data_IF_406123666414
#
_entry.id   IF_406123666414
#
_cell.length_a   1.000
_cell.length_b   1.000
_cell.length_c   1.000
_cell.angle_alpha   90.00
_cell.angle_beta   90.00
_cell.angle_gamma   90.00
#
_symmetry.space_group_name_H-M   'P 1'
#
loop_
_entity.id
_entity.type
_entity.pdbx_description
1 polymer ?
#
# COMPACT_ATOMS: atom_id res chain seq x y z
N UNK A 1 -11.28 -0.93 25.59
CA UNK A 1 -10.67 -1.78 25.49
C UNK A 1 -9.45 -1.56 24.07
N UNK A 2 -7.90 -1.15 24.32
CA UNK A 2 -6.87 -0.48 24.08
C UNK A 2 -6.95 -1.46 22.25
N UNK A 3 -6.29 -0.94 21.50
CA UNK A 3 -5.80 -1.12 20.21
C UNK A 3 -4.66 -1.94 20.32
N UNK A 4 -4.94 -3.36 20.75
CA UNK A 4 -4.07 -4.56 20.45
C UNK A 4 -2.65 -4.62 20.00
N UNK A 5 -3.28 -4.48 18.75
CA UNK A 5 -1.73 -4.32 17.61
C UNK A 5 -1.01 -2.65 17.44
N UNK A 6 -1.95 -2.07 17.58
CA UNK A 6 -1.40 -0.68 17.86
C UNK A 6 -0.03 -0.65 18.98
N UNK A 7 -0.89 -0.90 20.22
CA UNK A 7 0.36 -0.91 21.16
C UNK A 7 1.19 -2.42 21.59
N UNK A 8 1.20 -3.15 20.31
CA UNK A 8 2.06 -4.01 20.76
C UNK A 8 3.15 -3.66 19.67
N UNK A 9 3.63 -2.70 18.35
CA UNK A 9 4.09 -1.77 17.81
C UNK A 9 4.61 -0.43 18.77
N UNK A 10 3.49 -0.01 19.23
CA UNK A 10 3.87 1.19 19.90
C UNK A 10 4.84 1.20 21.35
N UNK A 11 4.15 0.38 22.29
CA UNK A 11 4.42 0.10 23.44
C UNK A 11 5.36 -1.31 23.99
N UNK A 12 5.37 -1.96 22.18
CA UNK A 12 6.12 -3.25 22.58
C UNK A 12 5.90 -4.00 23.68
N UNK A 13 4.44 -4.21 24.90
CA UNK A 13 3.49 -4.55 25.42
C UNK A 13 2.21 -5.28 24.77
N UNK A 14 2.12 -6.34 25.32
CA UNK A 14 0.93 -7.26 25.12
C UNK A 14 0.50 -8.51 25.64
N UNK A 15 -1.12 -8.62 26.59
CA UNK A 15 -0.48 -10.04 27.15
C UNK A 15 -0.35 -11.26 25.70
N UNK A 16 -0.69 -10.78 24.52
CA UNK A 16 -1.05 -11.87 23.55
C UNK A 16 -0.20 -11.89 22.76
N UNK A 17 -0.06 -12.53 21.32
CA UNK A 17 0.81 -11.97 20.05
C UNK A 17 -0.98 -11.61 19.37
N UNK A 18 -0.74 -10.10 18.66
CA UNK A 18 -1.89 -9.67 18.20
C UNK A 18 -1.43 -10.77 16.63
N UNK A 19 -3.24 -11.11 15.73
CA UNK A 19 -2.94 -11.61 14.43
C UNK A 19 -3.65 -10.41 13.59
N UNK A 20 -3.36 -10.40 12.44
CA UNK A 20 -3.81 -9.95 11.25
C UNK A 20 -3.29 -10.62 9.93
N UNK A 21 -3.55 -10.43 8.54
CA UNK A 21 -3.30 -11.14 7.56
C UNK A 21 -3.62 -9.87 6.77
N UNK A 22 -2.20 -9.65 5.67
CA UNK A 22 -2.33 -8.54 4.82
C UNK A 22 -3.24 -8.97 3.43
N UNK A 23 -3.77 -9.86 3.03
CA UNK A 23 -5.00 -9.79 2.93
C UNK A 23 -5.98 -10.99 3.46
N UNK A 24 -7.06 -9.87 4.32
CA UNK A 24 -7.71 -10.48 5.14
C UNK A 24 -9.34 -10.60 4.44
N UNK A 25 -9.60 -9.57 3.29
CA UNK A 25 -11.01 -10.12 2.76
C UNK A 25 -10.46 -10.24 1.09
N UNK A 26 -11.21 -11.16 0.79
CA UNK A 26 -10.93 -12.35 -0.79
C UNK A 26 -12.01 -13.00 -1.27
N UNK A 27 -11.52 -13.74 -2.07
CA UNK A 27 -12.64 -15.18 -2.65
C UNK A 27 -13.10 -15.85 -2.07
N UNK A 28 -12.25 -16.14 -0.89
CA UNK A 28 -12.58 -17.19 -0.01
C UNK A 28 -14.23 -17.13 0.92
N UNK A 29 -14.34 -15.83 1.13
CA UNK A 29 -15.59 -15.13 1.81
C UNK A 29 -16.61 -15.30 1.19
N UNK A 30 -17.70 -16.26 1.27
CA UNK A 30 -18.78 -16.67 0.12
C UNK A 30 -19.34 -14.61 -0.07
N UNK A 31 -19.36 -14.05 0.76
CA UNK A 31 -20.47 -12.40 0.85
C UNK A 31 -19.46 -11.77 -0.06
N UNK A 32 -17.76 -11.90 0.11
CA UNK A 32 -16.97 -11.28 -0.95
C UNK A 32 -17.61 -11.58 -2.16
N UNK A 33 -17.53 -12.99 -2.77
CA UNK A 33 -17.65 -13.13 -3.67
C UNK A 33 -19.66 -12.77 -4.36
N UNK A 34 -20.37 -12.85 -3.23
CA UNK A 34 -21.18 -12.30 -4.01
C UNK A 34 -21.34 -10.48 -3.93
N UNK A 35 -20.83 -9.94 -3.54
CA UNK A 35 -20.34 -8.44 -3.69
C UNK A 35 -19.80 -8.18 -5.03
N UNK A 36 -18.71 -9.02 -5.36
CA UNK A 36 -17.84 -8.84 -6.68
C UNK A 36 -18.71 -9.24 -7.73
N UNK A 37 -19.50 -10.42 -7.55
CA UNK A 37 -20.47 -10.74 -9.30
C UNK A 37 -21.62 -9.34 -9.44
N UNK A 38 -21.79 -8.62 -8.12
CA UNK A 38 -22.61 -7.52 -8.60
C UNK A 38 -21.68 -6.68 -8.89
N UNK A 39 -20.92 -6.18 -9.05
CA UNK A 39 -19.58 -5.25 -9.17
C UNK A 39 -18.46 -5.50 -9.47
N UNK A 40 -18.34 -6.16 -10.88
CA UNK A 40 -17.37 -6.50 -11.99
C UNK A 40 -16.52 -5.44 -12.05
N UNK A 41 -16.59 -4.23 -11.85
CA UNK A 41 -15.53 -3.50 -12.03
C UNK A 41 -14.29 -3.03 -10.84
N UNK A 42 -13.23 -3.52 -10.45
CA UNK A 42 -12.78 -3.54 -9.24
C UNK A 42 -12.06 -2.49 -8.82
N UNK A 43 -11.71 -1.49 -9.74
CA UNK A 43 -11.57 0.13 -9.03
C UNK A 43 -12.90 0.64 -8.71
N UNK A 44 -14.36 0.34 -9.31
CA UNK A 44 -15.35 1.04 -9.11
C UNK A 44 -15.92 0.70 -7.44
N UNK A 45 -15.38 -0.42 -7.32
CA UNK A 45 -15.20 -1.40 -5.89
C UNK A 45 -14.42 -0.32 -5.09
N UNK A 46 -13.50 -0.45 -5.11
CA UNK A 46 -12.69 0.61 -4.45
C UNK A 46 -12.66 1.96 -4.06
N UNK A 47 -13.84 2.39 -5.29
CA UNK A 47 -14.16 3.56 -4.72
C UNK A 47 -15.15 3.73 -4.27
N UNK A 48 -16.27 2.83 -3.53
CA UNK A 48 -17.35 3.00 -2.79
C UNK A 48 -16.83 2.45 -1.74
N UNK A 49 -17.33 3.98 -0.65
CA UNK A 49 -17.13 4.10 0.63
C UNK A 49 -17.97 2.74 1.26
N UNK A 50 -19.23 2.32 0.86
CA UNK A 50 -20.03 1.56 1.56
C UNK A 50 -19.72 0.17 1.20
N UNK A 51 -19.19 -0.11 0.43
CA UNK A 51 -18.95 -1.43 -0.40
C UNK A 51 -17.40 -2.24 0.55
N UNK A 52 -16.77 -1.40 0.20
CA UNK A 52 -15.25 -1.41 1.52
C UNK A 52 -15.42 -1.39 2.56
N UNK A 53 -16.07 -0.74 3.23
CA UNK A 53 -16.45 -0.30 4.87
C UNK A 53 -16.82 -1.56 4.93
N UNK A 54 -17.55 -2.63 4.21
CA UNK A 54 -18.35 -3.82 4.35
C UNK A 54 -17.46 -4.94 4.20
N UNK A 55 -16.60 -4.89 3.19
CA UNK A 55 -16.00 -5.97 2.25
C UNK A 55 -14.61 -5.80 3.81
N UNK A 56 -14.26 -4.77 4.19
CA UNK A 56 -13.32 -4.72 5.16
C UNK A 56 -13.58 -5.36 6.63
N UNK A 57 -14.73 -5.60 6.88
CA UNK A 57 -15.39 -5.61 8.18
C UNK A 57 -15.88 -7.34 8.31
N UNK A 58 -15.88 -7.85 7.09
CA UNK A 58 -15.91 -9.39 6.71
C UNK A 58 -15.30 -10.08 7.79
N UNK A 59 -13.66 -10.07 7.44
CA UNK A 59 -13.06 -10.91 8.41
C UNK A 59 -13.47 -10.95 9.49
N UNK A 60 -13.30 -9.67 10.03
CA UNK A 60 -13.67 -9.62 11.79
C UNK A 60 -14.68 -9.85 12.43
N UNK A 61 -16.06 -10.63 11.49
CA UNK A 61 -17.21 -11.15 11.80
C UNK A 61 -16.98 -12.59 12.03
N UNK A 62 -16.28 -13.24 11.45
CA UNK A 62 -15.68 -14.73 11.10
C UNK A 62 -14.12 -15.01 11.74
N UNK A 63 -13.41 -14.19 11.88
CA UNK A 63 -12.11 -14.63 12.94
C UNK A 63 -11.83 -13.50 13.74
N UNK A 64 -10.81 -14.23 15.46
CA UNK A 64 -10.77 -12.97 16.03
C UNK A 64 -9.96 -12.47 15.74
N UNK A 65 -9.87 -11.46 14.97
CA UNK A 65 -8.33 -10.47 14.33
C UNK A 65 -8.04 -9.38 15.24
N UNK A 66 -7.32 -8.82 15.15
CA UNK A 66 -6.79 -7.97 16.22
C UNK A 66 -6.87 -6.77 15.10
N UNK A 67 -6.64 -6.69 14.11
CA UNK A 67 -6.53 -5.34 12.99
C UNK A 67 -7.77 -5.46 11.90
N UNK A 68 -8.38 -4.47 11.25
CA UNK A 68 -8.94 -4.37 9.66
C UNK A 68 -7.76 -3.56 9.01
N UNK A 69 -7.18 -4.67 7.81
CA UNK A 69 -7.00 -3.92 6.81
C UNK A 69 -8.18 -3.35 5.88
N UNK A 70 -8.27 -2.12 5.27
CA UNK A 70 -8.86 -1.20 4.90
C UNK A 70 -8.58 -2.04 3.27
N UNK A 71 -9.78 -2.20 2.52
CA UNK A 71 -9.80 -3.04 1.37
C UNK A 71 -9.83 -2.58 0.18
N UNK A 72 -8.76 -2.27 -0.14
CA UNK A 72 -8.17 -1.12 -1.82
C UNK A 72 -6.93 -2.03 -2.43
N UNK A 73 -6.74 -1.33 -3.21
CA UNK A 73 -5.35 -1.83 -4.08
C UNK A 73 -4.67 -0.94 -3.95
N UNK A 74 -2.99 -1.31 -4.21
CA UNK A 74 -1.78 -0.56 -4.04
C UNK A 74 -1.68 0.64 -5.23
N UNK A 75 -2.04 -0.10 -6.49
CA UNK A 75 -2.63 0.51 -7.29
C UNK A 75 -3.67 2.30 -7.28
N UNK A 76 -3.99 2.30 -6.65
CA UNK A 76 -5.01 3.36 -5.97
C UNK A 76 -4.28 4.88 -6.47
N UNK A 77 -3.14 5.02 -6.22
CA UNK A 77 -1.88 6.03 -7.15
C UNK A 77 -1.84 5.95 -8.00
N UNK A 78 -1.15 5.18 -8.80
CA UNK A 78 -1.21 5.36 -10.55
C UNK A 78 -2.81 5.60 -10.80
N UNK A 79 -3.90 5.21 -10.60
CA UNK A 79 -4.85 5.56 -10.79
C UNK A 79 -5.46 7.23 -10.86
N UNK A 80 -5.00 7.44 -9.53
CA UNK A 80 -5.19 8.69 -9.05
C UNK A 80 -4.37 9.73 -9.82
N UNK A 81 -3.39 9.13 -10.35
CA UNK A 81 -1.86 9.89 -11.25
C UNK A 81 -2.91 9.55 -12.66
N UNK A 82 -4.03 9.16 -13.07
CA UNK A 82 -4.15 9.57 -14.50
C UNK A 82 -4.22 8.02 -15.25
N UNK A 83 -3.62 6.72 -14.86
CA UNK A 83 -3.68 5.63 -15.48
C UNK A 83 -4.80 4.82 -15.43
N UNK A 84 -5.14 4.29 -16.40
CA UNK A 84 -6.22 3.51 -16.83
C UNK A 84 -5.91 2.23 -16.00
N UNK A 85 -6.51 1.27 -15.15
CA UNK A 85 -6.14 0.26 -14.99
C UNK A 85 -7.35 -0.92 -15.17
N UNK A 86 -7.05 -1.96 -15.29
CA UNK A 86 -8.21 -3.36 -15.67
C UNK A 86 -7.37 -4.32 -14.91
N UNK A 87 -7.97 -4.98 -14.23
CA UNK A 87 -7.62 -6.06 -13.42
C UNK A 87 -8.69 -7.74 -14.56
N UNK A 88 -7.52 -7.91 -15.31
CA UNK A 88 -7.98 -9.02 -16.06
C UNK A 88 -7.37 -10.79 -15.19
N UNK A 89 -8.60 -11.48 -15.28
CA UNK A 89 -8.37 -12.92 -14.52
C UNK A 89 -7.37 -13.78 -15.21
N UNK A 90 -6.68 -14.05 -14.07
CA UNK A 90 -5.48 -14.75 -14.76
C UNK A 90 -4.16 -14.10 -14.66
N UNK A 91 -4.58 -12.89 -15.50
CA UNK A 91 -2.86 -12.30 -15.54
C UNK A 91 -2.97 -11.29 -14.71
N UNK A 92 -3.68 -10.57 -13.93
CA UNK A 92 -3.16 -9.58 -12.82
C UNK A 92 -3.68 -8.29 -13.40
N UNK A 93 -3.12 -6.82 -12.46
CA UNK A 93 -3.52 -5.88 -13.07
C UNK A 93 -2.84 -5.45 -14.36
N UNK A 94 -3.12 -4.77 -15.34
CA UNK A 94 -2.86 -4.38 -16.43
C UNK A 94 -2.96 -2.66 -16.65
N UNK A 95 -2.08 -2.00 -16.50
CA UNK A 95 -2.27 -0.58 -16.55
C UNK A 95 -1.78 -0.33 -18.48
N UNK A 96 -2.76 0.92 -18.48
CA UNK A 96 -3.00 1.34 -20.13
C UNK A 96 -1.52 1.93 -20.50
N UNK A 97 -0.89 2.08 -21.62
CA UNK A 97 -0.38 3.35 -21.72
C UNK A 97 -0.81 4.73 -21.01
N UNK A 98 0.08 5.76 -20.86
CA UNK A 98 -0.02 7.24 -20.41
C UNK A 98 1.37 8.11 -20.78
N UNK A 99 1.15 8.99 -20.85
CA UNK A 99 2.51 9.75 -20.82
C UNK A 99 2.82 10.09 -19.68
N UNK A 100 3.89 10.13 -19.10
CA UNK A 100 4.98 9.97 -18.06
C UNK A 100 4.60 11.66 -17.59
N UNK A 101 4.64 12.16 -18.75
CA UNK A 101 4.65 13.88 -18.24
C UNK A 101 3.39 14.63 -17.97
N UNK A 102 2.32 13.57 -18.33
CA UNK A 102 1.23 13.73 -17.81
C UNK A 102 0.98 13.00 -16.05
N UNK A 103 1.55 12.36 -16.21
CA UNK A 103 1.54 11.68 -14.75
C UNK A 103 2.71 13.04 -13.51
N UNK A 104 3.80 13.45 -13.90
CA UNK A 104 4.50 14.67 -13.52
C UNK A 104 3.61 16.02 -12.91
N UNK A 105 2.95 15.82 -13.29
CA UNK A 105 2.20 17.51 -13.38
C UNK A 105 1.32 17.50 -13.15
N UNK A 106 0.61 15.95 -12.69
CA UNK A 106 -0.74 15.86 -11.57
C UNK A 106 -0.58 16.89 -10.30
N UNK A 107 -1.81 17.08 -10.14
CA UNK A 107 -1.28 17.76 -8.51
C UNK A 107 -2.10 17.35 -7.41
N UNK A 108 -1.73 17.55 -5.84
CA UNK A 108 -1.82 17.00 -5.10
C UNK A 108 -3.56 16.38 -4.85
N UNK A 109 -3.96 18.16 -4.79
CA UNK A 109 -5.28 18.16 -4.76
C UNK A 109 -6.27 16.75 -5.48
N UNK A 110 -5.87 16.69 -6.75
CA UNK A 110 -6.19 15.86 -8.03
C UNK A 110 -6.46 14.29 -7.22
N UNK A 111 -5.05 14.06 -6.89
CA UNK A 111 -5.04 12.65 -6.24
C UNK A 111 -5.65 12.34 -5.05
N UNK A 112 -6.06 13.62 -4.17
CA UNK A 112 -7.03 13.42 -3.06
C UNK A 112 -8.51 13.35 -3.17
N UNK A 113 -8.86 14.21 -3.87
CA UNK A 113 -10.41 13.82 -4.57
C UNK A 113 -10.65 12.59 -5.30
N UNK A 114 -9.61 12.44 -6.19
CA UNK A 114 -9.74 11.30 -6.84
C UNK A 114 -9.62 9.90 -5.84
N UNK A 115 -8.97 9.53 -4.34
CA UNK A 115 -8.83 9.02 -3.38
C UNK A 115 -10.28 9.40 -2.08
N UNK A 116 -10.53 10.21 -2.60
CA UNK A 116 -11.43 10.27 -1.19
C UNK A 116 -12.40 9.42 -1.12
N UNK A 117 -13.23 8.60 -1.56
CA UNK A 117 -14.00 7.53 -0.62
C UNK A 117 -13.57 6.37 -0.05
N UNK A 118 -11.76 6.11 -0.42
CA UNK A 118 -11.30 5.54 0.34
C UNK A 118 -10.92 6.08 2.13
N UNK A 119 -10.55 7.34 2.18
CA UNK A 119 -10.69 8.10 3.28
C UNK A 119 -12.47 7.44 3.95
N UNK A 120 -12.80 8.07 3.29
CA UNK A 120 -14.45 7.95 3.99
C UNK A 120 -14.71 6.31 4.35
N UNK A 121 -14.42 5.81 3.66
CA UNK A 121 -14.46 4.26 3.93
C UNK A 121 -13.85 4.33 5.11
N UNK A 122 -12.13 4.35 5.27
CA UNK A 122 -11.81 4.15 6.51
C UNK A 122 -12.43 4.44 7.86
N UNK A 123 -13.37 5.94 7.71
CA UNK A 123 -13.95 6.58 8.74
C UNK A 123 -15.43 5.55 8.88
N UNK A 124 -15.62 5.42 8.36
CA UNK A 124 -16.71 4.22 8.09
C UNK A 124 -16.62 3.13 8.84
N UNK A 125 -15.14 2.29 8.83
CA UNK A 125 -14.86 0.86 9.11
C UNK A 125 -14.05 1.85 10.29
N UNK A 126 -13.50 2.85 11.03
CA UNK A 126 -13.01 2.99 12.16
C UNK A 126 -14.23 3.02 13.26
N UNK A 127 -15.57 3.77 12.48
CA UNK A 127 -16.83 3.92 13.49
C UNK A 127 -17.12 2.41 13.86
N UNK A 128 -17.11 1.59 13.23
CA UNK A 128 -17.96 0.57 13.41
C UNK A 128 -16.67 -0.41 14.03
N UNK A 129 -15.46 -0.46 14.06
CA UNK A 129 -14.39 -1.38 14.89
C UNK A 129 -13.95 -0.63 16.05
N UNK A 130 -13.88 -1.47 17.22
CA UNK A 130 -12.25 -1.13 17.84
C UNK A 130 -11.35 -1.59 17.94
N UNK A 131 -11.40 -2.43 16.80
CA UNK A 131 -9.83 -3.01 16.18
C UNK A 131 -8.88 -1.83 15.51
N UNK A 132 -7.63 -2.31 15.92
CA UNK A 132 -6.60 -1.38 15.13
C UNK A 132 -6.91 -1.31 13.58
N UNK A 133 -7.23 -0.20 12.87
CA UNK A 133 -7.60 -0.08 11.28
C UNK A 133 -6.18 0.55 10.80
N UNK A 134 -5.68 -0.51 9.50
CA UNK A 134 -4.79 -0.31 9.03
C UNK A 134 -5.30 0.18 7.47
N UNK A 135 -4.17 1.54 7.51
CA UNK A 135 -4.48 2.10 5.74
C UNK A 135 -3.41 1.62 5.56
N UNK A 136 -3.20 1.48 4.05
CA UNK A 136 -2.05 0.95 3.00
C UNK A 136 -1.74 1.69 1.85
N UNK A 137 -0.29 1.94 1.59
CA UNK A 137 -0.21 2.35 -0.12
C UNK A 137 0.80 1.23 -0.40
N UNK A 138 1.07 1.29 -1.82
CA UNK A 138 2.42 0.57 -2.43
C UNK A 138 3.70 1.53 -2.25
N UNK A 139 4.51 0.92 -2.22
CA UNK A 139 6.26 1.91 -2.07
C UNK A 139 6.19 2.57 -3.07
N UNK A 140 7.51 3.29 -3.61
CA UNK A 140 7.71 3.72 -4.69
C UNK A 140 8.25 3.33 -5.61
N UNK A 141 9.01 2.21 -5.39
CA UNK A 141 9.75 1.38 -6.20
C UNK A 141 8.54 0.34 -6.99
N UNK A 142 7.68 0.03 -6.00
CA UNK A 142 7.17 -1.25 -6.49
C UNK A 142 6.12 -0.28 -7.53
N UNK A 143 5.66 0.80 -7.33
CA UNK A 143 4.72 1.18 -7.88
C UNK A 143 5.16 1.83 -9.24
N UNK A 144 6.38 2.29 -9.68
CA UNK A 144 7.33 2.71 -10.43
C UNK A 144 7.09 1.43 -11.44
N UNK A 145 7.78 0.23 -10.67
CA UNK A 145 7.35 -0.94 -11.69
C UNK A 145 6.28 -0.94 -12.41
N UNK A 146 4.55 -0.74 -11.57
CA UNK A 146 3.78 -0.97 -12.44
C UNK A 146 3.61 0.09 -13.45
N UNK A 147 4.38 1.46 -13.18
CA UNK A 147 3.59 2.80 -14.01
C UNK A 147 4.90 2.21 -15.74
N UNK A 148 6.08 1.74 -15.36
CA UNK A 148 6.92 1.43 -16.45
C UNK A 148 6.60 0.25 -17.14
N UNK A 149 6.13 -0.96 -16.64
CA UNK A 149 6.25 -2.46 -17.27
C UNK A 149 4.77 -2.57 -17.41
N UNK A 150 3.56 -1.74 -16.92
CA UNK A 150 2.31 -1.83 -17.16
C UNK A 150 1.57 -2.82 -17.27
N UNK A 151 2.36 -3.82 -16.06
CA UNK A 151 1.99 -5.25 -15.63
C UNK A 151 2.48 -5.58 -14.38
N UNK A 152 2.20 -7.07 -13.82
CA UNK A 152 2.90 -7.37 -12.77
C UNK A 152 4.32 -7.98 -13.53
N UNK A 153 5.46 -7.30 -12.75
CA UNK A 153 6.88 -8.40 -13.41
C UNK A 153 6.87 -9.93 -13.51
N UNK A 154 7.53 -10.23 -14.25
CA UNK A 154 7.95 -11.96 -14.39
C UNK A 154 9.40 -12.13 -13.93
N UNK A 155 9.72 -13.32 -14.00
CA UNK A 155 10.63 -13.73 -13.28
C UNK A 155 12.02 -12.98 -13.99
N UNK A 156 12.16 -12.54 -15.19
CA UNK A 156 13.47 -12.17 -16.03
C UNK A 156 12.60 -10.16 -16.34
N UNK A 157 12.44 -9.41 -15.54
CA UNK A 157 12.40 -7.87 -15.11
C UNK A 157 13.37 -7.02 -15.63
N UNK A 158 13.66 -6.14 -17.15
CA UNK A 158 13.89 -5.93 -17.72
C UNK A 158 14.65 -4.12 -16.96
N UNK A 159 15.98 -4.38 -16.03
CA UNK A 159 16.19 -2.87 -15.79
C UNK A 159 16.42 -2.24 -16.21
N UNK A 160 16.62 -2.02 -17.94
CA UNK A 160 17.06 -1.32 -18.93
C UNK A 160 16.66 -0.01 -18.46
N UNK A 161 15.55 0.50 -18.33
CA UNK A 161 14.68 1.27 -18.04
C UNK A 161 15.47 2.25 -17.15
N UNK A 162 15.92 1.87 -16.10
CA UNK A 162 16.10 2.77 -14.81
C UNK A 162 17.80 3.98 -15.01
N UNK A 163 18.27 2.45 -16.09
CA UNK A 163 19.71 2.97 -16.84
C UNK A 163 19.91 3.75 -17.89
N UNK A 164 18.65 3.69 -19.25
CA UNK A 164 17.92 4.20 -20.27
C UNK A 164 17.98 5.93 -19.94
N UNK A 165 16.80 6.03 -18.97
CA UNK A 165 16.39 7.58 -18.40
C UNK A 165 16.64 7.96 -17.03
N UNK A 166 17.83 7.25 -16.45
CA UNK A 166 18.06 7.76 -14.65
C UNK A 166 17.36 9.12 -14.17
N UNK A 167 17.23 10.09 -15.43
CA UNK A 167 16.56 11.35 -14.50
C UNK A 167 15.16 11.27 -14.81
N UNK A 168 14.30 11.05 -15.45
CA UNK A 168 12.62 10.54 -15.99
C UNK A 168 12.59 9.69 -14.47
N UNK A 169 13.05 8.26 -14.02
CA UNK A 169 13.08 7.60 -13.18
C UNK A 169 13.52 8.17 -11.81
N UNK A 170 14.14 9.29 -11.47
CA UNK A 170 14.50 10.00 -11.04
C UNK A 170 13.10 11.13 -10.27
N UNK A 171 12.77 11.42 -11.36
CA UNK A 171 11.67 12.51 -10.82
C UNK A 171 10.37 11.71 -10.66
N UNK A 172 10.05 10.28 -11.48
CA UNK A 172 8.88 9.67 -11.43
C UNK A 172 8.71 8.94 -9.82
N UNK A 173 10.20 8.58 -8.65
CA UNK A 173 10.02 8.27 -7.27
C UNK A 173 9.78 9.47 -6.72
N UNK A 174 10.35 10.27 -7.02
CA UNK A 174 10.30 12.05 -6.22
C UNK A 174 8.24 12.30 -6.34
N UNK A 175 7.78 12.31 -7.56
CA UNK A 175 6.69 12.10 -7.69
C UNK A 175 5.68 11.43 -6.71
N UNK A 176 5.87 10.21 -6.80
CA UNK A 176 5.78 9.02 -6.21
C UNK A 176 5.72 8.91 -4.64
N UNK A 177 6.73 9.38 -4.05
CA UNK A 177 7.20 9.51 -2.78
C UNK A 177 6.28 10.81 -2.13
N UNK A 178 5.63 11.94 -3.09
CA UNK A 178 5.20 13.07 -2.57
C UNK A 178 3.65 12.44 -2.59
N UNK A 179 3.25 12.01 -3.74
CA UNK A 179 1.92 11.58 -3.72
C UNK A 179 1.26 10.30 -2.82
N UNK A 180 2.57 9.59 -2.41
CA UNK A 180 2.11 8.66 -1.80
C UNK A 180 2.02 9.23 0.11
N UNK A 181 2.97 10.26 0.16
CA UNK A 181 3.17 10.57 1.29
C UNK A 181 1.67 11.23 2.11
N UNK A 182 1.17 12.18 0.75
CA UNK A 182 -0.24 12.58 1.15
C UNK A 182 -1.46 11.80 1.31
N UNK A 183 -0.94 10.55 0.33
CA UNK A 183 -2.29 9.39 0.39
C UNK A 183 -2.24 8.98 1.96
N UNK A 184 -1.16 8.87 2.27
CA UNK A 184 -0.80 8.16 4.12
C UNK A 184 -1.62 9.26 4.95
N UNK A 185 -1.00 10.56 4.63
CA UNK A 185 -1.50 11.63 5.31
C UNK A 185 -3.18 11.59 5.61
N UNK A 186 -4.00 11.46 4.55
CA UNK A 186 -5.05 11.54 4.22
C UNK A 186 -5.84 10.05 4.72
N UNK A 187 -5.33 9.03 4.89
CA UNK A 187 -5.69 7.91 5.70
C UNK A 187 -5.52 8.50 6.96
N UNK A 188 -4.61 8.74 7.90
CA UNK A 188 -4.18 9.02 8.97
C UNK A 188 -5.73 9.92 9.48
N UNK A 189 -5.93 11.30 8.86
CA UNK A 189 -6.79 11.81 9.10
C UNK A 189 -7.99 10.86 9.20
N UNK A 190 -8.17 10.38 8.30
CA UNK A 190 -9.62 9.31 8.19
C UNK A 190 -9.72 8.66 9.26
N UNK A 191 -8.43 8.26 10.00
CA UNK A 191 -8.75 7.57 11.51
C UNK A 191 -7.94 5.80 11.12
N UNK A 192 -7.24 5.97 10.33
CA UNK A 192 -6.06 4.60 10.23
C UNK A 192 -5.11 4.96 11.42
N UNK A 193 -5.40 4.03 11.87
CA UNK A 193 -4.17 3.69 13.43
C UNK A 193 -2.62 3.35 13.22
N UNK A 194 -2.65 2.75 11.99
CA UNK A 194 -1.36 2.31 11.34
C UNK A 194 -1.51 2.31 9.83
N UNK A 195 -0.11 2.48 9.03
CA UNK A 195 0.27 2.45 8.14
C UNK A 195 0.79 1.06 7.43
N UNK A 196 0.60 0.09 6.66
CA UNK A 196 1.21 -0.53 5.88
C UNK A 196 1.91 -0.02 4.38
N UNK A 197 3.12 -0.04 4.45
CA UNK A 197 3.86 0.21 2.99
C UNK A 197 4.67 -1.36 2.43
N UNK A 198 3.85 -1.68 1.15
CA UNK A 198 3.96 -2.94 0.52
C UNK A 198 4.66 -2.20 -0.87
N UNK A 199 6.48 -2.98 -0.53
CA UNK A 199 7.21 -2.49 -2.03
C UNK A 199 7.26 -4.39 -2.03
N UNK A 200 6.26 -4.88 -2.57
CA UNK A 200 6.44 -5.90 -3.26
C UNK A 200 7.07 -6.46 -4.23
N UNK A 201 7.93 -5.31 -5.25
CA UNK A 201 8.72 -5.96 -6.08
C UNK A 201 10.01 -5.09 -5.51
N UNK A 202 10.86 -4.67 -4.44
CA UNK A 202 12.00 -4.59 -3.88
C UNK A 202 12.81 -5.82 -4.31
N UNK A 203 12.75 -7.15 -4.05
CA UNK A 203 13.80 -7.82 -4.27
C UNK A 203 14.01 -8.47 -5.89
N UNK A 204 13.07 -7.43 -6.35
CA UNK A 204 13.57 -7.25 -7.70
C UNK A 204 14.62 -6.93 -7.96
N UNK A 205 14.95 -5.50 -7.46
CA UNK A 205 16.39 -4.88 -7.48
C UNK A 205 17.90 -5.78 -7.15
N UNK A 206 18.64 -4.80 -7.81
CA UNK A 206 19.90 -5.47 -7.57
C UNK A 206 20.23 -5.12 -6.29
N UNK A 207 20.79 -5.64 -5.23
CA UNK A 207 21.04 -5.35 -4.08
C UNK A 207 21.83 -3.86 -4.12
N UNK A 208 22.61 -3.62 -4.83
CA UNK A 208 23.58 -2.37 -4.69
C UNK A 208 22.67 -1.21 -4.49
N UNK A 209 21.35 -1.23 -5.47
CA UNK A 209 20.10 -0.39 -5.98
C UNK A 209 19.12 -0.13 -5.04
N UNK A 210 19.29 -1.10 -4.12
CA UNK A 210 18.18 -0.78 -2.62
C UNK A 210 18.24 -0.10 -2.14
N UNK A 211 19.11 0.91 -2.01
CA UNK A 211 19.43 2.38 -1.20
C UNK A 211 19.12 3.19 -1.98
N UNK A 212 18.94 3.06 -3.09
CA UNK A 212 18.27 4.71 -4.13
C UNK A 212 16.95 4.54 -4.45
N UNK A 213 16.38 3.04 -4.64
CA UNK A 213 15.23 3.26 -4.96
C UNK A 213 14.27 2.12 -4.23
N UNK A 214 14.46 1.69 -3.02
CA UNK A 214 14.00 1.22 -1.81
C UNK A 214 14.27 1.62 -0.25
N UNK A 215 15.12 1.66 0.21
CA UNK A 215 15.09 2.49 1.13
C UNK A 215 15.48 4.54 1.38
N UNK A 216 16.08 5.08 0.95
CA UNK A 216 15.48 6.10 0.61
C UNK A 216 14.23 6.72 0.42
N UNK A 217 13.47 6.31 -0.35
CA UNK A 217 12.33 6.99 -0.57
C UNK A 217 11.19 6.73 0.12
N UNK A 218 11.46 5.54 0.64
CA UNK A 218 10.91 4.66 2.06
C UNK A 218 11.37 5.74 3.41
N UNK A 219 12.17 5.53 3.41
CA UNK A 219 12.90 6.82 4.77
C UNK A 219 12.08 8.18 4.43
N UNK A 220 12.10 8.55 3.27
CA UNK A 220 11.58 9.82 3.26
C UNK A 220 10.23 10.37 3.34
N UNK A 221 9.49 8.84 3.31
CA UNK A 221 7.67 9.16 3.37
C UNK A 221 7.72 8.79 4.89
N UNK A 222 8.60 8.23 5.46
CA UNK A 222 8.29 7.89 7.15
C UNK A 222 8.87 9.23 7.63
N UNK A 223 9.62 9.72 7.04
CA UNK A 223 10.47 11.01 7.91
C UNK A 223 9.41 11.91 8.06
N UNK A 224 8.39 12.35 6.43
CA UNK A 224 7.33 13.23 6.49
C UNK A 224 6.19 13.37 7.31
N UNK A 225 5.62 11.64 7.36
CA UNK A 225 4.78 11.27 7.67
C UNK A 225 5.41 11.48 9.86
N UNK A 226 6.39 11.23 9.83
CA UNK A 226 6.51 10.91 11.67
C UNK A 226 6.06 11.69 12.61
N UNK A 227 5.32 13.64 12.60
CA UNK A 227 4.72 14.17 12.87
C UNK A 227 3.33 13.56 13.45
N UNK A 228 2.83 12.45 12.76
CA UNK A 228 1.63 12.44 12.76
C UNK A 228 1.47 10.86 13.78
N UNK A 229 2.48 10.53 14.28
CA UNK A 229 2.59 9.61 15.51
C UNK A 229 1.81 8.36 15.26
N UNK A 230 1.88 8.01 13.94
CA UNK A 230 1.39 6.69 13.64
C UNK A 230 2.46 5.67 12.98
N UNK A 231 1.67 4.79 13.93
CA UNK A 231 3.06 3.25 13.02
C UNK A 231 3.11 3.25 11.80
N UNK A 232 4.44 2.94 10.92
CA UNK A 232 4.38 2.30 9.83
C UNK A 232 5.05 1.23 10.00
N UNK A 233 4.44 0.26 9.08
CA UNK A 233 4.95 -1.46 8.85
C UNK A 233 5.24 -1.10 7.59
N UNK A 234 6.27 -1.73 7.70
CA UNK A 234 7.18 -1.78 5.77
C UNK A 234 7.31 -3.42 5.63
N UNK A 235 7.04 -3.43 4.66
CA UNK A 235 7.02 -4.82 3.46
C UNK A 235 7.82 -4.85 2.41
N UNK A 236 9.50 -4.17 2.51
CA UNK A 236 10.30 -4.84 1.74
C UNK A 236 10.54 -6.12 1.40
N UNK A 237 9.34 -6.58 0.38
CA UNK A 237 9.40 -8.40 -0.28
C UNK A 237 10.93 -8.51 -0.83
N UNK A 238 11.11 -9.63 -0.21
CA UNK A 238 12.43 -10.52 -1.27
C UNK A 238 14.18 -9.71 -1.40
N UNK A 239 14.16 -8.82 -0.48
CA UNK A 239 15.12 -8.35 -0.08
C UNK A 239 15.99 -9.55 0.62
N UNK A 240 15.85 -10.21 0.65
CA UNK A 240 16.68 -11.13 1.89
C UNK A 240 17.37 -10.96 3.20
N UNK A 241 18.72 -10.78 2.88
CA UNK A 241 20.28 -10.39 3.68
C UNK A 241 19.78 -9.27 4.35
N UNK A 242 19.19 -8.37 3.22
CA UNK A 242 19.10 -6.92 3.57
C UNK A 242 17.93 -6.33 4.41
N UNK A 243 17.76 -7.04 4.64
CA UNK A 243 16.19 -7.02 5.97
C UNK A 243 16.98 -6.04 7.15
N UNK A 244 18.20 -6.51 8.04
CA UNK A 244 18.91 -5.94 8.46
C UNK A 244 19.24 -4.43 8.04
N UNK A 245 19.95 -4.14 6.91
CA UNK A 245 21.08 -3.18 6.69
C UNK A 245 19.10 -2.17 6.31
N UNK A 246 18.09 -2.49 6.02
CA UNK A 246 16.66 -1.79 5.78
C UNK A 246 16.39 -1.22 7.42
N UNK A 247 16.16 -2.31 8.05
CA UNK A 247 15.98 -1.98 9.63
C UNK A 247 16.96 -0.74 10.21
N UNK A 248 18.31 -0.57 9.31
CA UNK A 248 19.19 -0.16 10.49
C UNK A 248 18.79 1.50 9.26
N UNK A 249 18.52 1.84 8.47
CA UNK A 249 18.46 2.86 7.51
C UNK A 249 17.07 3.35 7.93
N UNK A 250 16.10 2.71 7.83
CA UNK A 250 14.63 2.94 7.86
C UNK A 250 14.35 3.29 8.70
N UNK A 251 14.14 2.33 9.69
CA UNK A 251 13.99 2.49 11.28
C UNK A 251 12.76 2.40 10.97
N UNK A 252 11.68 1.77 10.71
CA UNK A 252 10.11 1.59 10.56
C UNK A 252 9.61 1.16 11.81
N UNK A 253 8.28 1.33 11.72
CA UNK A 253 7.49 1.44 13.31
C UNK A 253 7.51 -0.11 14.00
N UNK A 254 7.22 -1.15 12.68
CA UNK A 254 7.46 -2.57 12.62
C UNK A 254 7.43 -2.99 11.09
N UNK A 255 8.50 -4.28 11.02
CA UNK A 255 8.79 -5.04 9.42
C UNK A 255 8.12 -5.98 9.77
N UNK A 256 7.64 -6.42 8.23
CA UNK A 256 6.88 -7.41 7.60
C UNK A 256 7.77 -8.26 6.68
N UNK A 257 8.45 -9.90 7.28
CA UNK A 257 9.23 -9.87 6.63
C UNK A 257 8.95 -11.36 5.90
N UNK A 258 9.28 -11.96 4.95
CA UNK A 258 9.18 -13.16 3.92
C UNK A 258 9.55 -14.39 4.50
N UNK A 259 8.68 -15.20 3.70
CA UNK A 259 8.99 -17.01 4.50
C UNK A 259 10.39 -17.34 4.50
N UNK A 260 10.85 -16.65 3.93
CA UNK A 260 12.67 -16.95 3.54
C UNK A 260 13.47 -16.43 4.12
N UNK A 261 13.20 -15.66 4.84
CA UNK A 261 14.17 -14.98 5.90
C UNK A 261 14.60 -15.88 7.10
#
# INVERSE_FOLDING_TARGET
MKNTLWECIMEKKTFYTPIWFMRQAGRYLPEFREIRKRNPNFIKLCLNPNLVSEITLQPLKRFDLDAAIIFSDILMIPYALGQKIELKKGEGPILEEHDIKEILIVEEADVIEKLKPIYQAIKQVKNKTKKSVIGFTGAPWTLLVYILNKKSPKKNFDFNFITQDKLLVNKLIEKLVEMITFHIIKQIEAGADIIQVFDSWAGLLPKKELPNYCFDPTLEILQRVKKFGVPVICFPRGIKESYSDFCSTVKPGCISIDYNV
#
